data_IF_385295880879
#
_entry.id   IF_385295880879
#
_cell.length_a   1.000
_cell.length_b   1.000
_cell.length_c   1.000
_cell.angle_alpha   90.00
_cell.angle_beta   90.00
_cell.angle_gamma   90.00
#
_symmetry.space_group_name_H-M   'P 1'
#
loop_
_entity.id
_entity.type
_entity.pdbx_description
1 polymer ?
#
# COMPACT_ATOMS: atom_id res chain seq x y z
N UNK A 1 -14.47 -3.65 15.97
CA UNK A 1 -14.22 -4.97 15.32
C UNK A 1 -13.57 -5.21 14.35
N UNK A 2 -12.47 -5.46 14.48
CA UNK A 2 -11.59 -5.66 13.11
C UNK A 2 -11.39 -4.63 11.86
N UNK A 3 -11.71 -3.69 11.57
CA UNK A 3 -11.99 -2.83 10.27
C UNK A 3 -10.39 -2.53 9.71
N UNK A 4 -9.63 -3.13 10.29
CA UNK A 4 -8.09 -3.62 9.47
C UNK A 4 -8.10 -4.66 8.86
N UNK A 5 -8.64 -6.00 9.49
CA UNK A 5 -8.41 -7.45 8.69
C UNK A 5 -9.27 -6.87 7.70
N UNK A 6 -10.68 -5.97 7.34
CA UNK A 6 -11.62 -6.38 6.37
C UNK A 6 -11.28 -4.85 5.41
N UNK A 7 -10.06 -3.75 5.97
CA UNK A 7 -9.92 -3.27 4.85
C UNK A 7 -9.07 -4.12 3.95
N UNK A 8 -7.79 -4.56 4.46
CA UNK A 8 -6.78 -5.25 3.95
C UNK A 8 -7.19 -6.73 3.16
N UNK A 9 -8.79 -7.47 3.42
CA UNK A 9 -9.49 -8.10 2.21
C UNK A 9 -9.51 -7.65 1.10
N UNK A 10 -9.89 -6.08 1.68
CA UNK A 10 -10.66 -5.66 0.43
C UNK A 10 -9.30 -4.89 -0.34
N UNK A 11 -8.57 -4.47 0.21
CA UNK A 11 -7.12 -4.20 -0.67
C UNK A 11 -6.88 -5.37 -1.78
N UNK A 12 -6.43 -6.28 -1.09
CA UNK A 12 -6.25 -7.76 -1.62
C UNK A 12 -7.14 -7.93 -2.74
N UNK A 13 -8.08 -7.79 -2.02
CA UNK A 13 -9.45 -8.54 -3.34
C UNK A 13 -9.25 -7.62 -4.76
N UNK A 14 -9.12 -6.59 -4.48
CA UNK A 14 -9.31 -5.39 -5.49
C UNK A 14 -7.89 -5.44 -6.66
N UNK A 15 -6.78 -6.06 -5.97
CA UNK A 15 -4.95 -5.56 -6.67
C UNK A 15 -5.20 -6.88 -7.36
N UNK A 16 -5.58 -7.84 -6.60
CA UNK A 16 -5.96 -9.58 -7.29
C UNK A 16 -6.93 -9.02 -8.73
N UNK A 17 -8.11 -8.65 -8.22
CA UNK A 17 -9.52 -8.13 -9.28
C UNK A 17 -8.85 -7.26 -10.45
N UNK A 18 -7.92 -6.53 -10.36
CA UNK A 18 -7.24 -6.02 -11.19
C UNK A 18 -6.51 -6.44 -11.81
N UNK A 19 -5.31 -7.08 -11.37
CA UNK A 19 -4.35 -7.80 -12.04
C UNK A 19 -4.93 -9.24 -12.82
N UNK A 20 -5.85 -9.21 -12.02
CA UNK A 20 -6.33 -10.89 -12.68
C UNK A 20 -5.36 -12.18 -12.22
N UNK A 21 -4.69 -11.89 -11.18
CA UNK A 21 -4.00 -13.25 -10.48
C UNK A 21 -4.01 -12.84 -9.23
N UNK A 22 -3.72 -13.71 -8.41
CA UNK A 22 -3.33 -13.32 -6.56
C UNK A 22 -2.05 -12.96 -6.34
N UNK A 23 -2.23 -11.82 -6.20
CA UNK A 23 -0.79 -10.93 -6.35
C UNK A 23 -0.12 -10.69 -4.91
N UNK A 24 -1.54 -10.62 -4.58
CA UNK A 24 -1.33 -10.01 -2.83
C UNK A 24 -2.34 -10.88 -2.16
N UNK A 25 -1.93 -11.50 -0.76
CA UNK A 25 -2.73 -11.63 0.64
C UNK A 25 -2.49 -10.77 1.51
N UNK A 26 -3.92 -11.21 2.36
CA UNK A 26 -4.10 -10.46 3.25
C UNK A 26 -2.99 -10.50 4.22
N UNK A 27 -2.34 -11.41 4.36
CA UNK A 27 -0.94 -11.87 5.43
C UNK A 27 -0.04 -11.26 4.94
N UNK A 28 0.30 -11.12 3.60
CA UNK A 28 1.38 -10.30 3.20
C UNK A 28 0.81 -8.98 3.05
N UNK A 29 0.22 -8.19 3.26
CA UNK A 29 -0.06 -6.89 3.57
C UNK A 29 -0.09 -6.66 4.78
N UNK A 30 -0.16 -7.43 5.74
CA UNK A 30 -0.18 -7.56 7.26
C UNK A 30 1.37 -7.36 7.12
N UNK A 31 1.91 -8.48 6.93
CA UNK A 31 3.74 -8.53 7.22
C UNK A 31 4.06 -6.97 6.86
N UNK A 32 4.09 -6.87 5.80
CA UNK A 32 4.72 -5.61 5.10
C UNK A 32 4.28 -4.36 5.89
N UNK A 33 3.10 -4.03 6.05
CA UNK A 33 3.07 -3.23 7.14
C UNK A 33 3.77 -2.74 8.27
N UNK A 34 3.61 -4.27 8.84
CA UNK A 34 4.38 -4.20 10.35
C UNK A 34 6.30 -4.27 10.09
N UNK A 35 6.59 -4.63 9.11
CA UNK A 35 7.73 -4.56 8.48
C UNK A 35 8.11 -2.77 8.07
N UNK A 36 7.21 -2.50 7.76
CA UNK A 36 7.41 -0.76 7.04
C UNK A 36 7.17 0.57 8.61
N UNK A 37 6.81 0.12 9.61
CA UNK A 37 6.56 0.37 10.94
C UNK A 37 8.28 0.22 11.94
N UNK A 38 8.55 -0.98 11.86
CA UNK A 38 9.78 -1.25 12.03
C UNK A 38 11.15 -0.97 11.19
N UNK A 39 11.11 0.14 9.83
CA UNK A 39 11.89 0.36 9.45
C UNK A 39 11.17 1.98 9.48
N UNK A 40 10.39 2.25 10.02
CA UNK A 40 10.03 3.81 10.23
C UNK A 40 10.91 4.01 11.51
N UNK A 41 10.62 3.22 12.55
CA UNK A 41 11.28 3.25 13.80
C UNK A 41 13.06 3.22 13.85
N UNK A 42 13.46 2.35 12.88
CA UNK A 42 14.69 2.68 12.58
C UNK A 42 15.49 3.51 12.25
N UNK A 43 15.01 3.76 11.08
CA UNK A 43 16.04 4.43 9.74
C UNK A 43 14.84 5.34 9.23
N UNK A 44 13.64 6.02 9.88
CA UNK A 44 12.87 7.14 9.48
C UNK A 44 12.24 6.99 8.35
N UNK A 45 11.69 8.17 7.76
CA UNK A 45 11.09 8.07 6.54
C UNK A 45 11.24 7.84 5.58
N UNK A 46 13.11 8.30 4.89
CA UNK A 46 14.09 7.78 3.92
C UNK A 46 14.17 6.61 3.97
N UNK A 47 13.98 5.65 4.94
CA UNK A 47 14.49 4.33 4.59
C UNK A 47 13.08 3.53 4.51
N UNK A 48 11.81 4.05 4.80
CA UNK A 48 10.54 3.58 4.70
C UNK A 48 10.34 3.65 2.90
N UNK A 49 10.58 5.08 2.36
CA UNK A 49 10.49 5.11 1.17
C UNK A 49 11.31 4.36 0.20
N UNK A 50 12.63 4.03 0.68
CA UNK A 50 13.53 3.10 -0.53
C UNK A 50 13.13 2.08 -0.02
N UNK A 51 12.12 1.33 0.91
CA UNK A 51 11.72 0.04 1.12
C UNK A 51 10.64 -0.11 0.42
N UNK A 52 9.37 1.18 0.48
CA UNK A 52 8.22 1.16 -0.21
C UNK A 52 8.51 0.86 -1.93
N UNK A 53 9.31 1.47 -2.79
CA UNK A 53 9.66 1.25 -3.67
C UNK A 53 10.52 0.25 -3.72
N UNK A 54 11.29 -0.66 -3.18
CA UNK A 54 11.70 -2.19 -3.75
C UNK A 54 11.08 -2.85 -3.25
N UNK A 55 9.58 -2.78 -2.78
CA UNK A 55 8.58 -3.79 -2.33
C UNK A 55 7.64 -3.45 -3.35
N UNK A 56 7.20 -2.51 -4.34
CA UNK A 56 6.52 -2.55 -5.65
C UNK A 56 7.54 -3.01 -7.21
N UNK A 57 8.56 -3.18 -7.22
CA UNK A 57 8.85 -3.69 -8.03
C UNK A 57 9.18 -5.17 -7.75
N UNK A 58 9.45 -5.70 -6.36
CA UNK A 58 8.89 -6.83 -6.08
C UNK A 58 7.77 -7.83 -6.26
N UNK A 59 6.78 -7.16 -6.31
CA UNK A 59 5.54 -7.71 -5.93
C UNK A 59 4.49 -7.28 -7.45
N UNK A 60 5.08 -6.42 -8.09
CA UNK A 60 4.65 -6.03 -9.54
C UNK A 60 5.34 -5.75 -10.26
N UNK A 61 4.94 -6.17 -11.81
CA UNK A 61 5.16 -5.72 -12.67
C UNK A 61 4.99 -4.48 -13.17
N UNK A 62 6.01 -3.47 -14.01
CA UNK A 62 6.48 -2.44 -14.47
C UNK A 62 4.43 -2.18 -15.43
N UNK A 63 3.97 -3.05 -15.72
CA UNK A 63 2.38 -3.40 -16.58
C UNK A 63 1.62 -3.25 -15.91
N UNK A 64 1.82 -4.30 -14.48
CA UNK A 64 0.26 -4.51 -13.39
C UNK A 64 0.95 -2.98 -12.71
N UNK A 65 1.64 -2.08 -12.06
CA UNK A 65 1.75 -1.10 -11.53
C UNK A 65 0.94 0.13 -12.70
N UNK A 66 1.05 -0.07 -14.06
CA UNK A 66 0.28 1.14 -15.01
C UNK A 66 -1.39 0.14 -14.77
N UNK A 67 -2.14 -0.85 -14.40
CA UNK A 67 -3.10 -1.00 -14.71
C UNK A 67 -3.86 -0.86 -13.20
N UNK A 68 -3.06 -1.15 -12.30
CA UNK A 68 -3.30 -0.23 -11.31
C UNK A 68 -3.57 0.81 -10.87
N UNK A 69 -2.65 1.76 -11.82
CA UNK A 69 -2.83 3.39 -11.63
C UNK A 69 -4.04 3.42 -12.08
N UNK A 70 -4.82 3.11 -13.05
CA UNK A 70 -5.87 3.10 -14.15
C UNK A 70 -6.92 2.57 -13.99
N UNK A 71 -7.05 1.88 -12.07
CA UNK A 71 -8.31 1.47 -12.11
C UNK A 71 -8.58 2.49 -11.10
N UNK A 72 -10.22 2.76 -11.05
CA UNK A 72 -11.05 3.55 -10.73
C UNK A 72 -11.05 3.31 -8.72
N UNK A 73 -11.26 1.84 -8.60
CA UNK A 73 -11.33 0.95 -7.45
C UNK A 73 -9.99 0.74 -6.67
N UNK A 74 -9.08 1.08 -7.47
CA UNK A 74 -7.66 1.55 -6.62
C UNK A 74 -7.20 2.43 -6.39
N UNK A 75 -7.82 3.73 -7.00
CA UNK A 75 -7.86 5.29 -6.17
C UNK A 75 -8.12 5.10 -5.30
N UNK A 76 -9.57 4.66 -4.65
CA UNK A 76 -10.33 4.87 -3.58
C UNK A 76 -9.83 3.87 -2.14
N UNK A 77 -9.07 2.73 -2.68
CA UNK A 77 -8.48 1.71 -1.74
C UNK A 77 -6.67 2.37 -1.44
N UNK A 78 -6.43 2.99 -2.45
CA UNK A 78 -5.40 3.37 -1.99
C UNK A 78 -5.51 4.71 -1.46
N UNK A 79 -6.25 5.45 -1.53
CA UNK A 79 -6.44 6.64 -0.68
C UNK A 79 -7.21 6.02 1.42
N UNK A 80 -8.00 4.95 0.73
CA UNK A 80 -8.41 4.08 2.42
C UNK A 80 -6.85 3.42 3.08
N UNK A 81 -6.06 2.95 2.63
CA UNK A 81 -4.94 2.39 2.90
C UNK A 81 -4.72 3.39 2.88
N UNK A 82 -3.48 4.62 2.54
CA UNK A 82 -2.74 5.64 3.15
C UNK A 82 -3.40 6.12 4.41
N UNK A 83 -4.42 6.54 4.34
CA UNK A 83 -5.54 6.71 5.90
C UNK A 83 -5.21 5.94 6.74
N UNK A 84 -5.08 4.83 6.73
CA UNK A 84 -4.71 3.85 7.48
C UNK A 84 -3.47 3.87 7.80
N UNK A 85 -2.72 3.64 7.19
CA UNK A 85 -1.12 4.10 6.64
C UNK A 85 -0.51 5.43 7.59
N UNK A 86 -1.14 6.45 7.46
CA UNK A 86 -1.24 7.68 8.35
C UNK A 86 -1.41 7.17 9.71
N UNK A 87 -2.94 6.83 10.38
CA UNK A 87 -3.27 6.69 11.69
C UNK A 87 -2.50 5.56 12.51
N UNK A 88 -1.91 4.55 11.25
CA UNK A 88 -0.81 3.67 12.25
C UNK A 88 0.43 4.43 11.97
N UNK A 89 0.59 5.54 11.98
CA UNK A 89 2.04 6.36 12.02
C UNK A 89 3.71 5.25 11.04
N UNK A 90 2.74 4.81 10.07
CA UNK A 90 3.56 3.89 9.31
C UNK A 90 4.24 5.06 8.08
N UNK A 91 3.72 5.87 7.79
CA UNK A 91 3.77 7.14 6.54
C UNK A 91 3.50 8.19 7.20
N UNK A 92 3.69 9.40 7.09
CA UNK A 92 3.61 10.71 7.23
C UNK A 92 2.64 11.44 6.68
N UNK A 93 1.54 12.15 7.24
CA UNK A 93 0.76 13.06 6.87
C UNK A 93 1.01 13.94 5.25
N UNK A 94 2.22 14.39 5.23
CA UNK A 94 2.84 15.29 4.41
C UNK A 94 3.09 13.89 2.88
N UNK A 95 3.36 12.59 3.24
CA UNK A 95 4.19 11.52 2.74
C UNK A 95 2.44 11.27 1.58
N UNK A 96 1.83 10.54 3.10
CA UNK A 96 0.03 10.60 2.89
C UNK A 96 -0.21 11.36 1.51
N UNK A 97 -0.13 12.63 1.52
CA UNK A 97 -0.45 14.02 0.64
C UNK A 97 0.19 14.08 -0.72
N UNK A 98 1.47 13.74 -0.51
CA UNK A 98 2.37 13.68 -1.70
C UNK A 98 1.96 11.97 -2.66
N UNK A 99 1.56 11.22 -1.92
CA UNK A 99 1.33 9.89 -2.70
C UNK A 99 -0.43 9.96 -3.41
N UNK A 100 -1.05 10.52 -2.23
CA UNK A 100 -2.28 10.75 -2.90
C UNK A 100 -2.47 11.94 -4.24
N UNK A 101 -1.35 12.85 -4.01
CA UNK A 101 -1.07 13.77 -5.30
C UNK A 101 -0.89 12.94 -6.51
N UNK A 102 -0.16 11.87 -6.58
CA UNK A 102 0.56 10.99 -8.27
C UNK A 102 -0.58 9.82 -8.29
N UNK A 103 -1.30 9.86 -7.39
CA UNK A 103 -3.00 9.00 -7.93
C UNK A 103 -3.50 9.83 -8.90
N UNK A 104 -3.86 10.70 -9.25
CA UNK A 104 -4.02 11.85 -9.77
C UNK A 104 -4.11 11.36 -11.33
#
# INVERSE_FOLDING_TARGET
MNSKAALYRDVAQAVNRTLGRKAVTVEQINQTVEYAKRIRKKRGGSGLLQYLNTLQDRWFTPQEVERLKHSPRSKELSRRMLDLLVTEKVISPAEAMMLKGMLR
#
